data_IF_566306896667
#
_entry.id   IF_566306896667
#
_cell.length_a   1.000
_cell.length_b   1.000
_cell.length_c   1.000
_cell.angle_alpha   90.00
_cell.angle_beta   90.00
_cell.angle_gamma   90.00
#
_symmetry.space_group_name_H-M   'P 1'
#
loop_
_entity.id
_entity.type
_entity.pdbx_description
1 polymer ?
#
# COMPACT_ATOMS: atom_id res chain seq x y z
N UNK A 1 -9.50 42.08 -39.95
CA UNK A 1 -8.33 42.00 -39.45
C UNK A 1 -7.28 42.78 -38.70
N UNK A 2 -7.21 43.72 -39.34
CA UNK A 2 -6.79 44.83 -39.31
C UNK A 2 -6.99 45.98 -37.79
N UNK A 3 -8.60 45.79 -37.53
CA UNK A 3 -8.93 46.64 -36.37
C UNK A 3 -8.93 46.27 -35.00
N UNK A 4 -8.42 44.81 -34.85
CA UNK A 4 -8.45 43.85 -34.23
C UNK A 4 -7.17 44.29 -33.43
N UNK A 5 -5.83 44.05 -34.24
CA UNK A 5 -4.46 44.26 -33.43
C UNK A 5 -4.48 46.05 -33.04
N UNK A 6 -5.03 46.94 -33.91
CA UNK A 6 -4.85 48.39 -33.44
C UNK A 6 -5.48 48.80 -32.19
N UNK A 7 -6.68 47.92 -31.73
CA UNK A 7 -7.43 48.18 -30.46
C UNK A 7 -6.64 46.89 -29.35
N UNK A 8 -5.91 46.24 -29.72
CA UNK A 8 -4.80 44.77 -28.34
C UNK A 8 -3.64 46.37 -28.50
N UNK A 9 -3.17 46.69 -29.81
CA UNK A 9 -1.95 47.26 -29.51
C UNK A 9 -1.91 49.24 -28.48
N UNK A 10 -3.93 49.51 -28.64
CA UNK A 10 -3.68 50.89 -28.05
C UNK A 10 -4.03 50.35 -26.53
N UNK A 11 -4.75 49.15 -26.25
CA UNK A 11 -4.73 48.43 -24.67
C UNK A 11 -3.18 48.42 -24.23
N UNK A 12 -2.59 47.48 -24.81
CA UNK A 12 -1.32 47.82 -24.09
C UNK A 12 -0.50 48.68 -24.24
N UNK A 13 -0.59 49.85 -24.94
CA UNK A 13 0.05 51.07 -24.71
C UNK A 13 -0.37 51.90 -23.35
N UNK A 14 -1.56 51.74 -23.37
CA UNK A 14 -2.58 52.24 -21.90
C UNK A 14 -2.58 51.89 -20.70
N UNK A 15 -2.13 50.47 -21.02
CA UNK A 15 -1.08 49.87 -19.86
C UNK A 15 -0.01 50.25 -19.31
N UNK A 16 0.72 50.11 -20.22
CA UNK A 16 2.24 50.25 -19.62
C UNK A 16 2.67 51.48 -19.25
N UNK A 17 1.71 52.77 -20.16
CA UNK A 17 1.67 53.86 -18.98
C UNK A 17 1.10 54.02 -17.74
N UNK A 18 0.40 53.31 -17.68
CA UNK A 18 -0.63 53.16 -16.13
C UNK A 18 0.51 52.60 -15.06
N UNK A 19 1.01 51.48 -15.89
CA UNK A 19 2.18 50.66 -14.78
C UNK A 19 3.16 51.70 -14.29
N UNK A 20 3.97 51.78 -15.44
CA UNK A 20 5.10 52.81 -15.48
C UNK A 20 4.63 53.88 -14.38
N UNK A 21 3.52 54.82 -14.79
CA UNK A 21 3.16 55.90 -14.06
C UNK A 21 3.02 55.63 -12.51
N UNK A 22 2.73 54.34 -12.22
CA UNK A 22 1.93 53.92 -10.88
C UNK A 22 2.71 52.95 -10.59
N UNK A 23 4.44 52.71 -11.00
CA UNK A 23 5.52 51.48 -10.89
C UNK A 23 5.09 50.87 -9.21
N UNK A 24 5.14 51.85 -7.87
CA UNK A 24 5.12 51.47 -6.41
C UNK A 24 3.98 51.19 -6.31
N UNK A 25 2.38 51.06 -7.15
CA UNK A 25 1.19 50.47 -7.20
C UNK A 25 1.31 48.87 -7.36
N UNK A 26 1.89 49.52 -8.43
CA UNK A 26 1.99 48.19 -9.24
C UNK A 26 2.61 47.38 -8.66
N UNK A 27 3.93 47.12 -8.32
CA UNK A 27 4.84 46.57 -7.29
C UNK A 27 3.97 46.30 -6.04
N UNK A 28 3.70 46.91 -5.17
CA UNK A 28 2.64 46.05 -4.15
C UNK A 28 1.84 45.36 -4.67
N UNK A 29 1.01 45.93 -5.30
CA UNK A 29 -0.41 45.26 -5.78
C UNK A 29 0.47 43.38 -6.49
N UNK A 30 1.24 43.33 -7.15
CA UNK A 30 2.23 42.85 -7.55
C UNK A 30 2.48 41.34 -6.59
N UNK A 31 3.07 42.06 -5.65
CA UNK A 31 3.67 41.32 -4.46
C UNK A 31 1.96 40.96 -3.50
N UNK A 32 1.18 41.58 -3.16
CA UNK A 32 0.57 40.92 -2.34
C UNK A 32 -0.64 39.73 -3.18
N UNK A 33 -0.78 40.11 -4.52
CA UNK A 33 -0.99 39.22 -5.09
C UNK A 33 -1.00 37.46 -5.31
N UNK A 34 1.05 38.03 -5.48
CA UNK A 34 1.66 36.51 -5.52
C UNK A 34 1.48 36.06 -4.07
N UNK A 35 1.18 36.95 -2.90
CA UNK A 35 1.39 36.23 -1.56
C UNK A 35 -0.04 35.65 -1.27
N UNK A 36 -1.18 36.37 -1.67
CA UNK A 36 -2.41 35.81 -1.49
C UNK A 36 -2.79 34.43 -2.43
N UNK A 37 -2.29 34.18 -3.67
CA UNK A 37 -1.22 32.92 -4.47
C UNK A 37 -1.30 32.18 -3.75
N UNK A 38 0.04 32.34 -3.25
CA UNK A 38 0.60 31.75 -2.26
C UNK A 38 0.31 30.80 -1.14
N UNK A 39 -0.82 31.99 -0.10
CA UNK A 39 -1.53 31.69 0.94
C UNK A 39 -2.71 30.34 0.39
N UNK A 40 -3.28 30.37 -1.19
CA UNK A 40 -4.33 29.62 -1.60
C UNK A 40 -3.68 27.89 -1.35
N UNK A 41 -2.20 28.20 -1.81
CA UNK A 41 -1.53 27.01 -1.75
C UNK A 41 -1.54 25.87 -0.64
N UNK A 42 -1.32 26.69 0.25
CA UNK A 42 -2.25 25.08 1.36
C UNK A 42 -3.31 24.71 1.55
N UNK A 43 -4.13 25.04 0.82
CA UNK A 43 -5.21 24.18 0.20
C UNK A 43 -4.99 22.97 -0.92
N UNK A 44 -3.93 22.96 -1.39
CA UNK A 44 -3.67 21.77 -2.94
C UNK A 44 -4.07 20.80 -1.57
N UNK A 45 -4.63 20.00 -2.24
CA UNK A 45 -4.15 18.56 -1.54
C UNK A 45 -4.53 17.87 -2.81
N UNK A 46 -3.14 16.66 -2.01
CA UNK A 46 -2.99 15.55 -3.88
C UNK A 46 -3.48 14.80 -3.13
N UNK A 47 -4.65 14.40 -3.86
CA UNK A 47 -5.34 12.71 -3.49
C UNK A 47 -4.72 11.71 -4.93
N UNK A 48 -4.52 10.71 -4.31
CA UNK A 48 -4.60 9.62 -5.35
C UNK A 48 -5.53 8.71 -5.99
N UNK A 49 -6.83 9.03 -5.17
CA UNK A 49 -8.08 8.68 -5.17
C UNK A 49 -8.03 8.66 -6.91
N UNK A 50 -8.63 7.53 -7.59
CA UNK A 50 -8.72 7.87 -8.98
C UNK A 50 -10.07 8.12 -9.30
N UNK A 51 -11.16 7.94 -8.24
CA UNK A 51 -12.30 8.81 -8.33
C UNK A 51 -12.68 10.25 -8.72
N UNK A 52 -11.40 11.26 -8.43
CA UNK A 52 -11.11 12.31 -8.80
C UNK A 52 -11.12 13.17 -10.21
N UNK A 53 -10.54 11.49 -10.91
CA UNK A 53 -11.06 11.81 -12.59
C UNK A 53 -12.58 11.15 -12.88
N UNK A 54 -12.93 10.89 -12.40
CA UNK A 54 -14.58 10.57 -12.88
C UNK A 54 -15.44 11.99 -11.88
N UNK A 55 -16.67 11.45 -12.81
CA UNK A 55 -17.81 12.55 -12.35
C UNK A 55 -18.56 11.68 -11.54
N UNK A 56 -18.51 12.15 -10.30
CA UNK A 56 -20.15 11.45 -9.58
C UNK A 56 -21.15 10.70 -9.88
N UNK A 57 -21.96 11.58 -11.35
CA UNK A 57 -22.43 11.01 -11.84
C UNK A 57 -22.24 9.73 -12.66
N UNK A 58 -21.03 9.78 -13.17
CA UNK A 58 -20.84 8.51 -14.08
C UNK A 58 -21.58 6.97 -13.83
N UNK A 59 -21.84 6.49 -14.78
CA UNK A 59 -22.70 5.27 -14.34
C UNK A 59 -21.62 4.39 -14.56
N UNK A 60 -20.55 3.70 -14.73
CA UNK A 60 -19.40 2.87 -14.33
C UNK A 60 -18.55 3.28 -13.21
N UNK A 61 -18.68 4.57 -12.78
CA UNK A 61 -17.67 4.48 -11.44
C UNK A 61 -18.93 4.09 -10.25
N UNK A 62 -20.60 4.16 -10.77
CA UNK A 62 -21.24 4.09 -9.84
C UNK A 62 -21.45 1.86 -9.65
N UNK A 63 -21.12 1.75 -10.88
CA UNK A 63 -21.32 0.41 -11.33
C UNK A 63 -19.94 -0.78 -10.37
N UNK A 64 -19.18 0.23 -10.47
CA UNK A 64 -17.64 -0.22 -10.06
C UNK A 64 -18.12 -0.03 -8.22
N UNK A 65 -18.10 1.08 -8.05
CA UNK A 65 -18.36 1.15 -6.49
C UNK A 65 -19.58 0.05 -6.01
N UNK A 66 -20.67 -0.02 -6.69
CA UNK A 66 -21.61 -0.89 -5.98
C UNK A 66 -20.84 -2.77 -6.14
N UNK A 67 -20.02 -2.91 -7.33
CA UNK A 67 -19.43 -4.17 -7.16
C UNK A 67 -18.77 -4.20 -5.72
N UNK A 68 -17.61 -3.10 -5.44
CA UNK A 68 -16.67 -2.98 -4.41
C UNK A 68 -17.27 -2.92 -3.14
N UNK A 69 -18.38 -3.09 -3.04
CA UNK A 69 -19.29 -2.66 -1.55
C UNK A 69 -19.90 -3.85 -1.55
N UNK A 70 -20.08 -4.55 -2.62
CA UNK A 70 -20.69 -6.49 -2.24
C UNK A 70 -19.75 -7.18 -1.94
N UNK A 71 -18.61 -6.79 -3.20
CA UNK A 71 -17.16 -7.58 -2.88
C UNK A 71 -16.07 -6.86 -2.31
N UNK A 72 -15.04 -7.32 -1.48
CA UNK A 72 -13.60 -6.78 -0.61
C UNK A 72 -13.36 -6.28 -1.83
N UNK A 73 -12.89 -4.94 -1.50
CA UNK A 73 -11.83 -3.91 -2.46
C UNK A 73 -10.62 -5.12 -1.86
N UNK A 74 -9.28 -4.38 -3.05
CA UNK A 74 -8.21 -5.91 -2.98
C UNK A 74 -7.76 -4.68 -2.73
N UNK A 75 -7.58 -3.88 -1.71
CA UNK A 75 -6.32 -3.00 -1.21
C UNK A 75 -5.40 -3.49 0.03
N UNK A 76 -4.29 -3.87 -0.24
CA UNK A 76 -3.30 -4.60 0.38
C UNK A 76 -2.35 -4.21 0.45
N UNK A 77 -1.50 -4.35 1.81
CA UNK A 77 -0.37 -4.71 1.38
C UNK A 77 0.65 -6.20 1.79
N UNK A 78 1.40 -6.41 0.84
CA UNK A 78 1.88 -7.55 0.62
C UNK A 78 3.56 -7.41 0.84
N UNK A 79 4.23 -8.42 1.96
CA UNK A 79 5.43 -8.51 2.31
C UNK A 79 6.00 -9.57 1.87
N UNK A 80 7.02 -9.15 1.03
CA UNK A 80 7.43 -10.72 0.05
C UNK A 80 8.65 -10.85 1.44
N UNK A 81 9.17 -11.65 1.60
CA UNK A 81 10.23 -12.12 2.51
C UNK A 81 11.26 -13.19 1.79
N UNK A 82 12.72 -12.99 1.97
CA UNK A 82 13.23 -13.60 1.00
C UNK A 82 14.62 -13.87 1.62
N UNK A 83 15.47 -15.01 1.42
CA UNK A 83 16.60 -15.18 2.17
C UNK A 83 17.71 -14.37 1.54
N UNK A 84 18.72 -14.21 2.19
CA UNK A 84 19.81 -13.36 1.80
C UNK A 84 20.94 -14.60 1.39
N UNK A 85 20.92 -15.72 2.06
CA UNK A 85 21.50 -17.00 1.43
C UNK A 85 20.29 -18.33 0.86
N UNK A 86 21.32 -18.94 0.17
CA UNK A 86 20.45 -20.33 -0.50
C UNK A 86 20.02 -21.20 0.83
N UNK A 87 18.70 -21.51 0.96
CA UNK A 87 18.06 -22.30 1.43
C UNK A 87 16.70 -21.91 1.82
N UNK A 88 15.97 -22.93 2.00
CA UNK A 88 14.36 -22.08 1.95
C UNK A 88 13.98 -21.67 3.74
N UNK A 89 13.04 -21.32 3.04
CA UNK A 89 12.12 -20.47 5.11
C UNK A 89 11.93 -21.48 6.10
N UNK A 90 11.97 -22.59 5.54
CA UNK A 90 11.80 -23.41 6.95
C UNK A 90 12.38 -24.09 7.53
N UNK A 91 12.59 -22.82 8.66
CA UNK A 91 13.50 -23.19 9.99
C UNK A 91 13.08 -22.51 10.96
N UNK A 92 13.48 -22.82 12.21
CA UNK A 92 12.87 -22.06 13.51
C UNK A 92 12.96 -20.56 13.24
N UNK A 93 14.43 -20.34 12.51
CA UNK A 93 14.24 -18.29 12.91
C UNK A 93 13.41 -17.74 11.89
N UNK A 94 13.89 -17.96 10.77
CA UNK A 94 13.29 -17.79 9.64
C UNK A 94 11.66 -17.87 9.66
N UNK A 95 10.86 -18.79 10.06
CA UNK A 95 9.33 -18.75 10.53
C UNK A 95 8.73 -18.19 11.60
N UNK A 96 9.84 -17.66 12.78
CA UNK A 96 9.71 -16.99 13.88
C UNK A 96 9.14 -15.65 13.14
N UNK A 97 10.80 -14.67 12.57
CA UNK A 97 10.17 -13.46 11.45
C UNK A 97 8.68 -13.51 10.78
N UNK A 98 8.65 -14.48 9.73
CA UNK A 98 7.30 -14.64 9.25
C UNK A 98 5.99 -14.82 10.18
N UNK A 99 6.25 -15.44 11.27
CA UNK A 99 4.87 -15.24 12.19
C UNK A 99 5.13 -13.83 12.68
N UNK A 100 6.51 -13.19 13.07
CA UNK A 100 6.54 -11.90 14.05
C UNK A 100 6.01 -10.61 12.85
N UNK A 101 6.09 -11.03 11.42
CA UNK A 101 5.50 -10.14 10.69
C UNK A 101 4.25 -10.42 10.47
N UNK A 102 3.51 -11.17 10.28
CA UNK A 102 2.06 -11.78 10.22
C UNK A 102 1.17 -11.18 11.81
N UNK A 103 2.00 -11.20 12.89
CA UNK A 103 1.20 -10.73 14.34
C UNK A 103 1.38 -9.15 13.93
N UNK A 104 2.37 -8.80 13.56
CA UNK A 104 2.31 -7.16 13.20
C UNK A 104 1.71 -6.36 12.46
N UNK A 105 1.06 -7.64 11.21
CA UNK A 105 0.58 -6.70 10.58
C UNK A 105 -0.97 -6.91 10.79
N UNK A 106 -1.19 -7.28 11.38
CA UNK A 106 -2.70 -7.33 12.21
C UNK A 106 -2.78 -6.14 12.65
N UNK A 107 -2.02 -5.63 13.13
CA UNK A 107 -2.15 -4.02 14.35
C UNK A 107 -2.01 -2.72 12.43
N UNK A 108 -1.80 -2.98 11.25
CA UNK A 108 -1.59 -2.21 10.57
C UNK A 108 -2.99 -1.30 10.39
N UNK A 109 -3.24 -0.16 10.38
CA UNK A 109 -4.50 0.56 10.22
C UNK A 109 -5.27 0.31 8.94
N UNK A 110 -6.68 0.24 9.28
CA UNK A 110 -7.79 -0.51 8.26
C UNK A 110 -7.77 -1.91 7.86
N UNK A 111 -6.69 -2.83 8.45
CA UNK A 111 -6.28 -4.24 8.34
C UNK A 111 -7.85 -4.96 8.55
N UNK A 112 -8.32 -5.52 7.36
CA UNK A 112 -9.37 -7.12 7.93
C UNK A 112 -8.72 -8.70 7.81
N UNK A 113 -7.86 -8.56 7.47
CA UNK A 113 -6.92 -10.11 7.33
C UNK A 113 -5.83 -10.26 6.97
N UNK A 114 -5.04 -11.15 7.41
CA UNK A 114 -3.81 -11.28 6.85
C UNK A 114 -3.86 -12.82 6.85
N UNK A 115 -2.85 -12.80 5.87
CA UNK A 115 -2.78 -14.27 4.78
C UNK A 115 -1.57 -14.72 5.19
N UNK A 116 -0.89 -15.99 5.69
CA UNK A 116 0.58 -15.96 5.58
C UNK A 116 0.73 -17.78 5.80
N UNK A 117 1.82 -18.07 5.73
CA UNK A 117 1.97 -19.84 5.61
C UNK A 117 2.11 -20.13 7.27
N UNK A 118 2.22 -18.91 8.34
CA UNK A 118 2.14 -19.07 9.51
C UNK A 118 1.04 -19.20 10.84
N UNK A 119 -0.08 -18.69 9.51
CA UNK A 119 -1.41 -18.68 10.25
C UNK A 119 -2.25 -19.30 9.00
N UNK A 120 -1.89 -19.86 8.46
CA UNK A 120 -2.56 -21.42 7.37
C UNK A 120 -3.34 -22.34 7.78
N UNK A 121 -4.62 -22.42 7.81
CA UNK A 121 -5.25 -23.82 8.28
C UNK A 121 -4.93 -24.99 7.42
N UNK A 122 -3.85 -26.11 8.18
CA UNK A 122 -4.24 -27.26 7.37
C UNK A 122 -4.89 -28.05 7.58
N UNK A 123 -5.70 -28.98 7.04
CA UNK A 123 -6.87 -29.51 6.93
C UNK A 123 -6.36 -31.30 6.99
N UNK A 124 -6.20 -31.91 7.61
CA UNK A 124 -5.94 -33.95 7.70
C UNK A 124 -6.78 -34.54 8.38
N UNK A 125 -7.17 -35.79 7.83
CA UNK A 125 -7.84 -36.84 8.18
C UNK A 125 -7.22 -38.03 8.89
N UNK A 126 -7.65 -38.24 9.68
CA UNK A 126 -6.69 -39.26 10.62
C UNK A 126 -7.92 -40.28 10.97
N UNK A 127 -7.94 -41.62 10.00
CA UNK A 127 -9.15 -42.43 10.49
C UNK A 127 -10.45 -41.58 9.70
N UNK A 128 -11.67 -41.16 11.22
CA UNK A 128 -13.25 -40.83 10.80
C UNK A 128 -12.89 -39.11 11.56
N UNK A 129 -11.79 -38.86 11.82
CA UNK A 129 -11.85 -37.24 12.38
C UNK A 129 -10.70 -36.82 11.31
N UNK A 130 -11.37 -35.56 11.05
CA UNK A 130 -10.52 -34.34 10.29
C UNK A 130 -10.39 -32.90 11.64
N UNK A 131 -8.72 -32.96 11.47
CA UNK A 131 -8.05 -32.50 12.17
C UNK A 131 -7.86 -31.47 11.36
N UNK A 132 -7.86 -29.94 12.21
CA UNK A 132 -7.65 -28.52 11.79
C UNK A 132 -6.33 -27.92 12.32
N UNK A 133 -5.61 -27.65 11.91
CA UNK A 133 -4.02 -26.96 12.68
C UNK A 133 -3.50 -26.04 11.99
N UNK A 134 -2.69 -25.14 12.57
CA UNK A 134 -2.30 -24.02 12.03
C UNK A 134 -1.01 -25.03 11.10
N UNK A 135 -0.62 -24.39 10.05
CA UNK A 135 0.37 -25.46 9.42
C UNK A 135 2.03 -24.96 10.07
N UNK A 136 2.19 -24.02 10.83
CA UNK A 136 3.16 -24.17 11.61
C UNK A 136 2.75 -23.80 13.28
N UNK A 137 2.90 -24.44 14.00
CA UNK A 137 2.22 -24.46 15.22
C UNK A 137 4.20 -24.31 16.15
N UNK A 138 4.44 -22.90 16.41
CA UNK A 138 5.44 -22.88 17.38
C UNK A 138 6.86 -23.39 16.95
N UNK A 139 8.06 -22.65 17.96
CA UNK A 139 9.22 -23.40 18.25
C UNK A 139 9.43 -24.89 18.13
N UNK A 140 9.99 -25.31 16.66
CA UNK A 140 10.36 -26.37 16.98
C UNK A 140 11.87 -27.18 16.76
N UNK A 141 12.29 -28.02 17.40
CA UNK A 141 13.90 -28.11 17.53
C UNK A 141 14.20 -29.28 16.28
N UNK A 142 13.19 -29.91 16.23
CA UNK A 142 13.02 -31.32 15.13
C UNK A 142 13.11 -30.84 13.66
N UNK A 143 14.10 -30.95 13.09
CA UNK A 143 14.27 -30.89 11.66
C UNK A 143 13.16 -31.76 10.41
N UNK A 144 13.41 -33.03 10.51
CA UNK A 144 11.91 -33.64 10.46
C UNK A 144 10.50 -32.76 10.02
N UNK A 145 10.30 -32.07 11.34
CA UNK A 145 9.17 -31.20 11.46
C UNK A 145 9.27 -30.30 10.39
N UNK A 146 9.65 -29.45 10.05
CA UNK A 146 10.07 -28.39 8.77
C UNK A 146 9.84 -28.66 7.84
N UNK A 147 10.95 -30.25 7.51
CA UNK A 147 10.73 -30.86 6.30
C UNK A 147 9.37 -31.20 5.74
N UNK A 148 8.79 -31.51 6.90
CA UNK A 148 6.94 -32.26 6.62
C UNK A 148 6.22 -30.93 6.32
N UNK A 149 6.59 -29.77 6.94
CA UNK A 149 5.61 -28.49 6.96
C UNK A 149 5.96 -27.94 5.80
N UNK A 150 7.06 -28.04 5.42
CA UNK A 150 7.33 -27.57 4.05
C UNK A 150 6.94 -28.13 2.98
N UNK A 151 6.75 -29.84 2.90
CA UNK A 151 6.27 -30.74 1.69
C UNK A 151 4.82 -30.20 1.96
N UNK A 152 3.92 -30.33 3.04
CA UNK A 152 2.32 -29.94 3.02
C UNK A 152 2.31 -28.41 2.17
N UNK A 153 3.35 -27.38 2.82
CA UNK A 153 3.14 -25.84 2.17
C UNK A 153 3.23 -26.10 0.63
N UNK A 154 3.94 -26.94 -0.29
CA UNK A 154 4.16 -27.24 -1.34
C UNK A 154 3.42 -27.66 -2.12
N UNK A 155 2.29 -28.62 -1.55
CA UNK A 155 1.84 -29.33 -1.89
C UNK A 155 0.56 -28.83 -1.95
N UNK A 156 0.16 -27.99 -0.96
CA UNK A 156 -0.62 -26.88 -1.09
C UNK A 156 -1.46 -25.88 -2.50
N UNK A 157 -2.56 -26.13 -2.95
CA UNK A 157 -2.72 -25.28 -4.56
C UNK A 157 -2.91 -23.59 -4.00
N UNK A 158 -3.80 -23.43 -2.33
CA UNK A 158 -3.44 -21.76 -2.09
C UNK A 158 -2.50 -21.83 -1.21
N UNK A 159 -1.54 -22.13 -1.16
CA UNK A 159 -0.47 -21.40 -0.61
C UNK A 159 1.17 -21.42 -2.35
N UNK A 160 1.47 -22.57 -2.99
CA UNK A 160 2.40 -23.08 -4.08
C UNK A 160 1.99 -21.71 -4.64
N UNK A 161 2.72 -21.08 -5.26
CA UNK A 161 2.93 -20.15 -6.17
C UNK A 161 2.17 -18.72 -5.70
N UNK A 162 1.36 -18.80 -4.71
CA UNK A 162 0.39 -17.19 -4.54
C UNK A 162 1.10 -16.83 -2.96
N UNK A 163 1.71 -17.71 -1.66
CA UNK A 163 1.91 -17.52 -0.51
C UNK A 163 3.48 -17.90 -0.85
N UNK A 164 3.92 -19.20 -1.10
CA UNK A 164 5.69 -19.79 -1.38
C UNK A 164 6.08 -19.92 -2.63
N UNK A 165 6.78 -19.89 -2.82
CA UNK A 165 7.78 -20.42 -4.01
C UNK A 165 8.04 -21.41 -4.63
N UNK A 166 8.04 -22.08 -5.79
CA UNK A 166 8.63 -23.66 -5.42
C UNK A 166 9.65 -24.20 -5.16
N UNK A 167 10.60 -23.26 -4.97
CA UNK A 167 11.61 -23.79 -4.37
C UNK A 167 11.51 -23.39 -2.39
N UNK A 168 10.82 -23.12 -2.15
CA UNK A 168 10.39 -22.47 -0.69
C UNK A 168 11.67 -21.61 -0.38
N UNK A 169 12.00 -20.67 -1.01
CA UNK A 169 13.12 -19.48 -0.47
C UNK A 169 12.28 -18.31 -0.35
N UNK A 170 11.30 -18.05 -0.98
CA UNK A 170 10.40 -16.59 -1.29
C UNK A 170 9.10 -17.37 -0.46
N UNK A 171 8.27 -16.11 0.65
CA UNK A 171 7.45 -16.14 1.10
C UNK A 171 6.71 -15.39 1.12
N UNK A 172 5.08 -14.74 1.06
CA UNK A 172 4.45 -13.77 1.08
C UNK A 172 3.76 -13.55 2.21
N UNK A 173 3.31 -12.77 2.82
CA UNK A 173 2.48 -12.36 4.11
C UNK A 173 1.57 -11.00 3.11
N UNK A 174 0.29 -11.41 3.13
CA UNK A 174 -1.02 -10.77 2.75
C UNK A 174 -1.68 -9.59 3.47
N UNK A 175 -1.74 -8.80 4.14
CA UNK A 175 -2.56 -8.38 4.77
C UNK A 175 -3.46 -7.16 3.95
N UNK A 176 -4.80 -7.56 4.01
CA UNK A 176 -6.33 -6.70 3.05
C UNK A 176 -6.54 -6.26 4.19
N UNK A 177 -6.54 -4.71 3.35
CA UNK A 177 -6.94 -3.41 3.74
C UNK A 177 -8.59 -3.14 3.55
N UNK A 178 -9.20 -2.47 4.40
CA UNK A 178 -10.36 -1.54 3.67
C UNK A 178 -10.28 -0.26 4.62
N UNK A 179 -10.29 0.22 3.32
CA UNK A 179 -9.91 2.30 4.19
C UNK A 179 -11.35 2.44 3.67
N UNK A 180 -11.83 3.69 4.24
CA UNK A 180 -12.92 4.02 4.18
C UNK A 180 -13.39 4.90 3.65
N UNK A 181 -12.49 6.03 2.96
CA UNK A 181 -11.71 6.62 1.92
C UNK A 181 -12.24 8.00 2.20
N UNK A 182 -12.42 8.52 4.03
CA UNK A 182 -12.78 9.36 4.16
C UNK A 182 -11.56 10.82 4.57
N UNK A 183 -11.03 10.00 4.78
CA UNK A 183 -9.32 10.68 5.22
C UNK A 183 -8.60 10.38 3.69
N UNK A 184 -7.51 11.37 3.23
CA UNK A 184 -6.38 11.12 3.13
C UNK A 184 -5.26 10.78 3.34
N UNK A 185 -5.55 10.74 4.97
CA UNK A 185 -4.19 9.87 5.52
C UNK A 185 -4.28 8.63 5.74
N UNK A 186 -5.80 7.96 5.41
CA UNK A 186 -5.70 6.79 5.31
C UNK A 186 -4.42 5.74 4.49
N UNK A 187 -4.26 5.66 3.66
CA UNK A 187 -2.94 5.23 3.15
C UNK A 187 -2.07 5.30 3.83
N UNK A 188 -1.28 6.98 3.89
CA UNK A 188 0.11 6.97 4.31
C UNK A 188 0.22 6.55 5.82
N UNK A 189 -0.93 6.41 6.53
CA UNK A 189 -0.87 5.76 7.61
C UNK A 189 -0.65 4.28 7.92
N UNK A 190 -1.20 3.47 6.64
CA UNK A 190 -1.24 1.96 7.08
C UNK A 190 0.42 1.63 6.50
N UNK A 191 1.05 2.30 4.66
CA UNK A 191 1.68 2.44 4.40
C UNK A 191 2.93 2.89 5.47
N UNK A 192 2.82 3.90 6.29
CA UNK A 192 4.31 4.06 7.11
C UNK A 192 4.35 3.38 8.35
N UNK A 193 3.08 2.36 8.38
CA UNK A 193 2.88 1.38 9.78
C UNK A 193 4.01 0.08 8.80
N UNK A 194 3.58 -0.33 7.94
CA UNK A 194 4.41 -1.41 7.29
C UNK A 194 5.76 -1.13 7.34
N UNK A 195 5.91 0.32 6.35
CA UNK A 195 7.63 -0.05 6.31
C UNK A 195 8.46 0.36 7.67
N UNK A 196 8.03 0.41 8.69
CA UNK A 196 8.28 0.30 9.99
C UNK A 196 8.43 -1.24 10.34
N UNK A 197 7.27 -2.09 9.92
CA UNK A 197 7.54 -3.82 10.09
C UNK A 197 8.63 -4.25 9.69
N UNK A 198 8.97 -3.95 8.24
CA UNK A 198 9.86 -3.94 7.80
C UNK A 198 11.49 -4.03 8.26
N UNK A 199 11.77 -2.50 8.29
CA UNK A 199 12.60 -2.41 8.95
C UNK A 199 13.15 -2.56 10.06
N UNK A 200 11.80 -2.78 11.27
CA UNK A 200 12.61 -3.67 12.32
C UNK A 200 12.80 -5.19 12.21
N UNK A 201 11.92 -5.48 10.86
CA UNK A 201 12.14 -7.35 11.15
C UNK A 201 13.59 -7.49 10.82
N UNK A 202 14.03 -6.19 9.35
CA UNK A 202 15.52 -6.39 8.85
C UNK A 202 16.12 -6.19 9.73
N UNK A 203 16.67 -5.05 11.08
CA UNK A 203 17.15 -5.36 11.82
C UNK A 203 17.26 -5.95 13.14
N UNK A 204 16.07 -6.92 12.88
CA UNK A 204 16.55 -8.09 14.39
C UNK A 204 16.88 -9.77 13.41
N UNK A 205 16.44 -9.57 12.05
CA UNK A 205 16.55 -10.93 11.06
C UNK A 205 17.49 -10.41 9.89
N UNK A 206 18.91 -9.99 10.37
CA UNK A 206 19.64 -9.15 8.85
C UNK A 206 20.17 -10.72 7.82
N UNK A 207 19.53 -11.67 7.89
CA UNK A 207 19.38 -12.58 7.38
C UNK A 207 18.53 -13.34 5.65
N UNK A 208 17.68 -12.09 6.34
CA UNK A 208 16.36 -12.06 5.69
C UNK A 208 16.35 -10.48 4.78
N UNK A 209 15.81 -10.40 4.18
CA UNK A 209 15.60 -9.06 3.09
C UNK A 209 13.88 -9.28 2.96
N UNK A 210 12.77 -7.90 3.64
CA UNK A 210 11.92 -8.18 3.57
C UNK A 210 11.72 -6.90 2.48
N UNK A 211 10.30 -7.04 1.64
CA UNK A 211 9.98 -6.22 0.59
C UNK A 211 8.56 -5.55 1.01
#
# INVERSE_FOLDING_TARGET
>A
MNNYFQEIDKFSVKLTELVIRNKWTTIIFTLLFTLACGYGAKNLAFSTNYRVFFSESNPELKAFESFQSTYTKNDNVLFVVKKNRPGNVFNDSDLTAIKEITERAWQIPYVIRVDSITNFQHTSAVGDDLIVEDLVEGQNENKDYYESRMEIALNEPLLLNQSISEDAEITAINAVLQFAEKDLMEVPEAINYALGIEKDIEEKFPDLEVY
#
